data_IF_293392063830
#
_entry.id   IF_293392063830
#
_cell.length_a   1.000
_cell.length_b   1.000
_cell.length_c   1.000
_cell.angle_alpha   90.00
_cell.angle_beta   90.00
_cell.angle_gamma   90.00
#
_symmetry.space_group_name_H-M   'P 1'
#
loop_
_entity.id
_entity.type
_entity.pdbx_description
1 polymer ?
#
# COMPACT_ATOMS: atom_id res chain seq x y z
N UNK A 1 5.96 -19.64 5.05
CA UNK A 1 4.79 -19.64 3.96
C UNK A 1 5.45 -18.82 2.66
N UNK A 2 4.39 -19.08 1.62
CA UNK A 2 4.80 -18.44 0.03
C UNK A 2 3.85 -17.59 -0.37
N UNK A 3 4.10 -16.85 -0.96
CA UNK A 3 2.86 -15.97 -1.62
C UNK A 3 1.83 -16.99 -2.73
N UNK A 4 0.73 -16.55 -2.50
CA UNK A 4 -0.35 -17.65 -3.40
C UNK A 4 -0.64 -16.95 -4.39
N UNK A 5 -0.07 -17.38 -5.73
CA UNK A 5 -0.37 -16.87 -7.20
C UNK A 5 -1.81 -17.47 -7.51
N UNK A 6 -2.76 -16.20 -8.17
CA UNK A 6 -4.11 -16.53 -8.77
C UNK A 6 -3.89 -17.27 -10.14
N UNK A 7 -4.33 -18.26 -10.79
CA UNK A 7 -4.15 -18.49 -11.79
C UNK A 7 -4.07 -17.99 -12.77
N UNK A 8 -4.59 -16.93 -12.67
CA UNK A 8 -4.09 -15.76 -13.99
C UNK A 8 -2.72 -15.70 -14.18
N UNK A 9 -1.66 -16.00 -13.32
CA UNK A 9 -0.48 -15.47 -12.91
C UNK A 9 0.44 -16.60 -13.99
N UNK A 10 -0.09 -17.90 -14.25
CA UNK A 10 0.11 -18.71 -15.25
C UNK A 10 -0.40 -19.08 -16.73
N UNK A 11 -1.54 -17.90 -16.56
CA UNK A 11 -2.03 -18.00 -17.93
C UNK A 11 -1.75 -17.19 -19.03
N UNK A 12 -0.75 -17.39 -19.78
CA UNK A 12 -0.18 -16.62 -21.03
C UNK A 12 -0.75 -15.35 -21.76
N UNK A 13 -1.94 -15.50 -21.85
CA UNK A 13 -2.76 -14.04 -22.58
C UNK A 13 -2.71 -13.44 -21.37
N UNK A 14 -3.04 -13.47 -19.86
CA UNK A 14 -2.86 -12.34 -18.75
C UNK A 14 -1.98 -11.31 -18.85
N UNK A 15 -0.40 -11.39 -19.46
CA UNK A 15 0.73 -10.87 -19.58
C UNK A 15 0.43 -10.11 -21.16
N UNK A 16 -0.92 -9.45 -21.57
CA UNK A 16 -0.83 -8.85 -23.20
C UNK A 16 -2.22 -8.29 -22.76
N UNK A 17 -2.61 -7.34 -22.73
CA UNK A 17 -3.97 -5.92 -22.86
C UNK A 17 -4.51 -6.69 -23.65
N UNK A 18 -5.93 -7.36 -23.18
CA UNK A 18 -6.95 -7.58 -23.98
C UNK A 18 -7.89 -6.54 -25.00
N UNK A 19 -7.83 -6.62 -26.43
CA UNK A 19 -8.53 -5.71 -27.10
C UNK A 19 -10.25 -5.21 -26.61
N UNK A 20 -10.19 -6.51 -26.50
CA UNK A 20 -12.22 -6.79 -25.76
C UNK A 20 -12.40 -5.76 -24.66
N UNK A 21 -13.29 -4.66 -24.86
CA UNK A 21 -13.29 -3.76 -23.72
C UNK A 21 -13.35 -4.92 -22.31
N UNK A 22 -14.43 -5.59 -22.38
CA UNK A 22 -15.17 -6.13 -21.34
C UNK A 22 -14.36 -7.18 -20.43
N UNK A 23 -13.23 -8.26 -21.24
CA UNK A 23 -12.37 -8.87 -20.87
C UNK A 23 -11.11 -8.31 -20.61
N UNK A 24 -10.68 -6.81 -21.05
CA UNK A 24 -9.31 -6.20 -20.77
C UNK A 24 -10.07 -5.42 -19.10
N UNK A 25 -11.14 -5.05 -19.09
CA UNK A 25 -11.28 -4.62 -17.66
C UNK A 25 -11.57 -5.77 -16.45
N UNK A 26 -11.92 -6.91 -16.71
CA UNK A 26 -11.64 -7.79 -16.04
C UNK A 26 -9.88 -8.66 -15.58
N UNK A 27 -9.65 -8.38 -16.90
CA UNK A 27 -7.68 -8.03 -16.82
C UNK A 27 -7.23 -7.30 -15.98
N UNK A 28 -7.53 -6.14 -15.80
CA UNK A 28 -7.32 -5.15 -15.29
C UNK A 28 -7.47 -4.57 -14.01
N UNK A 29 -8.89 -5.53 -13.79
CA UNK A 29 -9.29 -5.93 -12.32
C UNK A 29 -8.34 -7.05 -11.31
N UNK A 30 -7.81 -8.16 -12.24
CA UNK A 30 -7.16 -9.05 -11.45
C UNK A 30 -5.96 -8.85 -11.37
N UNK A 31 -5.19 -7.81 -12.46
CA UNK A 31 -3.95 -7.33 -12.15
C UNK A 31 -3.81 -6.37 -11.22
N UNK A 32 -4.74 -5.74 -10.98
CA UNK A 32 -4.67 -4.35 -9.74
C UNK A 32 -5.13 -5.43 -8.42
N UNK A 33 -5.89 -6.10 -8.28
CA UNK A 33 -6.03 -6.53 -7.05
C UNK A 33 -4.72 -8.02 -6.50
N UNK A 34 -4.10 -8.54 -7.91
CA UNK A 34 -2.58 -9.00 -7.44
C UNK A 34 -1.81 -8.46 -7.11
N UNK A 35 -1.35 -6.71 -7.89
CA UNK A 35 -0.32 -5.83 -7.03
C UNK A 35 -0.42 -5.61 -5.89
N UNK A 36 -2.19 -5.64 -5.50
CA UNK A 36 -1.59 -4.91 -3.89
C UNK A 36 -1.76 -6.33 -2.79
N UNK A 37 -2.08 -7.53 -3.17
CA UNK A 37 -2.20 -8.65 -2.15
C UNK A 37 -0.51 -8.43 -2.27
N UNK A 38 -0.04 -9.06 -3.43
CA UNK A 38 1.87 -9.28 -3.88
C UNK A 38 2.17 -8.42 -2.46
N UNK A 39 2.09 -6.67 -2.85
CA UNK A 39 2.77 -5.70 -2.23
C UNK A 39 2.25 -5.72 -0.98
N UNK A 40 1.25 -5.92 -0.36
CA UNK A 40 0.31 -6.57 0.93
C UNK A 40 1.48 -7.53 1.50
N UNK A 41 1.43 -8.81 0.66
CA UNK A 41 2.25 -9.59 1.43
C UNK A 41 3.81 -9.24 1.27
N UNK A 42 4.69 -8.77 0.83
CA UNK A 42 5.88 -8.36 0.79
C UNK A 42 5.82 -6.96 1.58
N UNK A 43 5.02 -6.60 2.29
CA UNK A 43 5.19 -4.70 3.14
C UNK A 43 5.60 -4.38 2.04
N UNK A 44 5.27 -4.06 1.22
CA UNK A 44 6.07 -3.16 0.28
C UNK A 44 5.18 -1.87 -0.28
N UNK A 45 5.75 -0.54 0.37
CA UNK A 45 4.51 0.49 -0.58
C UNK A 45 5.18 1.80 -1.35
N UNK A 46 5.88 1.31 -2.16
CA UNK A 46 6.62 2.28 -3.36
C UNK A 46 6.93 1.04 -4.46
N UNK A 47 6.83 1.56 -5.59
CA UNK A 47 6.95 0.96 -7.07
C UNK A 47 7.91 1.64 -7.72
N UNK A 48 8.56 1.19 -8.18
CA UNK A 48 9.66 1.52 -9.18
C UNK A 48 9.20 0.80 -11.00
N UNK A 49 8.91 1.05 -11.49
CA UNK A 49 8.21 0.72 -13.00
C UNK A 49 8.94 0.14 -13.12
N UNK A 50 10.28 0.28 -13.70
CA UNK A 50 11.35 -0.28 -14.58
C UNK A 50 11.99 -1.69 -13.69
N UNK A 51 12.24 -1.24 -12.09
CA UNK A 51 12.46 -2.53 -11.30
C UNK A 51 11.69 -3.87 -11.20
N UNK A 52 10.08 -3.12 -11.36
CA UNK A 52 9.02 -3.81 -10.86
C UNK A 52 8.77 -4.77 -11.98
N UNK A 53 8.52 -4.35 -13.16
CA UNK A 53 8.61 -5.35 -14.14
C UNK A 53 9.87 -5.99 -14.79
N UNK A 54 10.87 -6.11 -13.85
CA UNK A 54 11.80 -7.44 -13.38
C UNK A 54 11.77 -8.47 -12.80
N UNK A 55 10.67 -7.85 -11.66
CA UNK A 55 10.50 -8.26 -10.59
C UNK A 55 9.29 -9.84 -11.28
N UNK A 56 9.75 -10.53 -9.81
CA UNK A 56 8.45 -11.38 -9.82
C UNK A 56 6.70 -11.35 -10.26
N UNK A 57 6.35 -10.13 -9.84
CA UNK A 57 5.09 -9.53 -10.29
C UNK A 57 4.80 -9.62 -11.55
N UNK A 58 5.76 -8.66 -12.08
CA UNK A 58 5.05 -8.50 -13.65
C UNK A 58 6.02 -9.42 -14.48
N UNK A 59 6.90 -10.44 -14.36
CA UNK A 59 8.19 -11.39 -14.95
C UNK A 59 7.90 -12.23 -14.72
N UNK A 60 6.67 -13.57 -15.29
CA UNK A 60 6.58 -14.80 -14.79
C UNK A 60 7.72 -15.63 -15.82
N UNK A 61 8.99 -16.36 -15.27
CA UNK A 61 9.97 -16.97 -16.08
C UNK A 61 10.11 -18.08 -16.05
N UNK A 62 8.78 -19.03 -15.29
CA UNK A 62 8.17 -20.55 -15.57
C UNK A 62 7.37 -20.73 -17.08
N UNK A 63 7.15 -19.27 -16.84
CA UNK A 63 5.86 -19.46 -18.44
C UNK A 63 6.52 -18.83 -19.53
N UNK A 64 8.01 -17.95 -19.01
CA UNK A 64 8.56 -16.84 -19.83
C UNK A 64 7.85 -15.89 -20.49
N UNK A 65 7.04 -15.13 -19.71
CA UNK A 65 5.91 -13.88 -20.02
C UNK A 65 6.48 -12.80 -18.75
N UNK A 66 6.30 -11.94 -19.68
CA UNK A 66 6.86 -10.63 -18.75
C UNK A 66 5.66 -9.64 -19.84
N UNK A 67 5.03 -8.81 -18.21
CA UNK A 67 4.11 -7.93 -18.66
C UNK A 67 4.88 -6.36 -19.19
N UNK A 68 4.56 -5.85 -20.53
CA UNK A 68 5.01 -4.86 -21.11
C UNK A 68 4.73 -3.74 -19.99
N UNK A 69 5.81 -2.75 -19.97
CA UNK A 69 6.00 -1.38 -19.12
C UNK A 69 4.64 -0.86 -19.24
N UNK A 70 4.00 -0.56 -20.67
CA UNK A 70 3.00 0.49 -21.17
C UNK A 70 1.78 -0.49 -20.11
N UNK A 71 1.48 -2.01 -19.99
CA UNK A 71 0.70 -1.97 -19.48
C UNK A 71 1.02 -2.13 -18.11
N UNK A 72 1.62 -2.67 -17.31
CA UNK A 72 2.11 -1.91 -16.58
C UNK A 72 1.39 -0.68 -15.79
N UNK A 73 2.00 0.56 -16.99
CA UNK A 73 1.31 2.06 -16.00
C UNK A 73 -0.14 1.72 -16.62
N UNK A 74 -0.86 1.24 -17.19
CA UNK A 74 -2.50 1.42 -17.21
C UNK A 74 -2.95 0.50 -16.29
N UNK A 75 -2.50 -0.74 -15.56
CA UNK A 75 -2.74 -0.88 -14.53
C UNK A 75 -2.44 -0.15 -12.78
N UNK A 76 -1.52 0.09 -12.88
CA UNK A 76 -1.17 1.33 -12.22
C UNK A 76 -2.18 2.38 -11.93
N UNK A 77 -2.51 3.02 -13.17
CA UNK A 77 -3.36 4.16 -13.52
C UNK A 77 -4.40 3.43 -13.22
N UNK A 78 -5.09 2.52 -13.63
CA UNK A 78 -6.60 2.05 -12.25
C UNK A 78 -6.31 2.21 -10.89
N UNK A 79 -5.31 1.89 -10.55
CA UNK A 79 -5.16 1.55 -9.15
C UNK A 79 -5.36 3.52 -8.74
N UNK A 80 -4.56 3.95 -8.82
CA UNK A 80 -4.46 5.50 -8.61
C UNK A 80 -6.07 6.21 -8.75
N UNK A 81 -6.74 6.00 -9.97
CA UNK A 81 -8.74 5.77 -9.72
C UNK A 81 -9.07 5.35 -8.31
N UNK A 82 -8.84 4.44 -8.10
CA UNK A 82 -9.36 3.49 -7.07
C UNK A 82 -8.89 4.33 -5.77
N UNK A 83 -7.65 5.16 -5.56
CA UNK A 83 -7.23 5.71 -4.39
C UNK A 83 -6.35 4.91 -3.58
N UNK A 84 -5.51 4.13 -4.43
CA UNK A 84 -4.69 2.81 -3.97
C UNK A 84 -3.26 2.93 -4.31
N UNK A 85 -3.11 4.49 -4.93
CA UNK A 85 -1.91 4.90 -5.76
C UNK A 85 -1.54 6.55 -5.90
N UNK A 86 -0.19 6.60 -5.58
CA UNK A 86 0.11 7.99 -6.01
C UNK A 86 1.38 7.85 -6.81
N UNK A 87 1.79 9.14 -8.03
CA UNK A 87 2.35 9.06 -8.34
C UNK A 87 3.23 10.53 -7.91
N UNK A 88 4.52 9.54 -8.23
CA UNK A 88 5.60 10.76 -7.50
C UNK A 88 6.39 11.60 -7.84
N UNK A 89 6.36 11.11 -9.66
CA UNK A 89 7.06 11.81 -10.64
C UNK A 89 6.05 12.19 -11.74
N UNK A 90 5.99 13.17 -12.48
CA UNK A 90 5.67 13.48 -13.82
C UNK A 90 5.70 12.10 -14.87
N UNK A 91 7.00 11.48 -14.68
CA UNK A 91 7.13 10.79 -15.80
C UNK A 91 6.15 9.65 -15.81
N UNK A 92 5.41 9.12 -14.44
CA UNK A 92 5.41 8.33 -14.42
C UNK A 92 5.92 6.67 -13.96
N UNK A 93 7.07 7.00 -13.37
CA UNK A 93 8.22 5.92 -13.02
C UNK A 93 7.84 5.37 -11.67
N UNK A 94 7.76 6.27 -10.50
CA UNK A 94 7.60 5.70 -9.50
C UNK A 94 6.45 6.22 -8.61
N UNK A 95 5.73 5.47 -7.66
CA UNK A 95 4.60 5.66 -7.29
C UNK A 95 4.29 4.96 -5.35
N UNK A 96 3.58 5.61 -5.05
CA UNK A 96 3.24 4.82 -3.99
C UNK A 96 1.99 4.04 -4.00
N UNK A 97 2.47 3.01 -3.01
CA UNK A 97 1.31 2.15 -3.04
C UNK A 97 0.82 2.24 -1.67
N UNK A 98 -0.60 1.87 -1.84
CA UNK A 98 -1.96 2.04 -0.46
C UNK A 98 -2.71 0.90 -0.72
N UNK A 99 -1.94 -0.30 -0.29
CA UNK A 99 -3.00 -1.68 -0.81
C UNK A 99 -3.94 -1.40 0.37
N UNK A 100 -3.68 -0.75 1.98
CA UNK A 100 -4.45 -0.38 2.78
C UNK A 100 -4.44 1.42 2.93
N UNK A 101 -5.78 1.85 3.21
CA UNK A 101 -5.55 3.18 2.82
C UNK A 101 -5.34 3.76 4.19
N UNK A 102 -5.04 5.37 3.87
CA UNK A 102 -5.00 6.09 5.38
C UNK A 102 -5.68 5.64 6.25
N UNK A 103 -7.14 6.05 6.15
CA UNK A 103 -8.34 6.06 7.13
C UNK A 103 -8.36 4.69 7.39
N UNK A 104 -7.54 3.32 6.64
CA UNK A 104 -8.29 2.22 7.20
C UNK A 104 -7.02 2.13 8.21
N UNK A 105 -5.86 2.63 7.98
CA UNK A 105 -4.46 2.54 8.95
C UNK A 105 -4.95 3.49 10.23
N UNK A 106 -6.05 4.44 10.10
CA UNK A 106 -5.54 5.08 11.35
C UNK A 106 -6.82 4.06 12.17
N UNK A 107 -7.84 3.79 11.98
CA UNK A 107 -8.71 2.86 12.53
C UNK A 107 -7.89 1.95 12.82
N UNK A 108 -6.77 1.21 12.84
CA UNK A 108 -6.37 -0.11 13.29
C UNK A 108 -5.09 0.81 14.52
N UNK A 109 -4.87 1.77 14.28
CA UNK A 109 -3.84 2.62 15.36
C UNK A 109 -5.11 3.32 16.45
N UNK A 110 -6.04 4.07 15.98
CA UNK A 110 -7.09 4.05 17.20
C UNK A 110 -7.44 3.02 17.73
N UNK A 111 -8.35 1.58 17.51
CA UNK A 111 -8.66 0.76 18.03
C UNK A 111 -7.32 -0.24 19.15
N UNK A 112 -6.11 0.11 18.42
CA UNK A 112 -5.07 -0.25 19.75
C UNK A 112 -5.00 0.74 20.54
N UNK A 113 -4.96 1.89 20.57
CA UNK A 113 -5.49 3.07 21.48
C UNK A 113 -6.39 2.77 22.24
N UNK A 114 -6.99 2.46 21.61
CA UNK A 114 -8.88 2.53 22.60
C UNK A 114 -8.62 1.25 23.61
N UNK A 115 -7.98 0.39 22.61
CA UNK A 115 -8.30 -1.19 23.71
C UNK A 115 -7.42 -1.32 24.65
N UNK A 116 -5.99 0.01 24.59
CA UNK A 116 -5.13 -0.58 25.92
C UNK A 116 -5.40 0.66 26.75
N UNK A 117 -6.64 1.34 27.05
CA UNK A 117 -6.69 2.47 27.28
C UNK A 117 -5.74 3.40 27.35
N UNK A 118 -5.29 3.44 25.90
CA UNK A 118 -4.37 4.85 26.34
C UNK A 118 -5.05 6.08 25.41
N UNK A 119 -6.45 6.13 25.54
CA UNK A 119 -6.82 7.87 24.97
C UNK A 119 -6.50 8.58 25.91
N UNK A 120 -6.21 9.86 25.25
CA UNK A 120 -5.56 11.00 25.77
C UNK A 120 -4.05 11.05 26.26
N UNK A 121 -3.54 10.00 25.70
CA UNK A 121 -2.07 9.92 25.86
C UNK A 121 -1.30 10.64 25.04
N UNK A 122 0.24 10.59 24.99
CA UNK A 122 0.52 11.35 23.64
C UNK A 122 1.93 10.66 23.52
N UNK A 123 2.15 9.92 22.02
CA UNK A 123 3.31 8.90 21.32
C UNK A 123 3.82 9.99 20.72
N UNK A 124 5.35 9.59 20.54
CA UNK A 124 6.22 9.70 18.83
C UNK A 124 5.88 8.59 18.12
N UNK A 125 6.04 9.43 17.03
CA UNK A 125 5.86 8.42 15.92
C UNK A 125 6.15 7.30 15.49
N UNK A 126 7.72 7.47 16.30
CA UNK A 126 8.65 5.99 16.60
C UNK A 126 8.05 5.04 17.35
N UNK A 127 7.90 5.37 18.31
CA UNK A 127 7.02 4.86 19.66
C UNK A 127 5.82 3.89 18.81
N UNK A 128 4.96 4.03 18.09
CA UNK A 128 3.61 3.58 17.28
C UNK A 128 4.45 2.82 16.41
N UNK A 129 5.57 2.96 15.45
CA UNK A 129 5.78 2.55 13.91
C UNK A 129 7.31 1.40 14.51
N UNK A 130 7.52 1.54 15.21
CA UNK A 130 9.16 0.83 15.81
C UNK A 130 8.84 0.53 17.53
N UNK A 131 8.46 1.00 18.38
CA UNK A 131 7.96 1.03 19.52
C UNK A 131 7.84 -0.77 20.02
N UNK A 132 8.22 -1.21 21.37
CA UNK A 132 8.05 -2.15 21.45
C UNK A 132 6.64 -2.95 21.68
N UNK A 133 5.86 -1.94 22.48
CA UNK A 133 4.45 -1.96 22.66
C UNK A 133 4.00 -2.49 21.27
N UNK A 134 4.37 -2.35 20.06
CA UNK A 134 3.45 -2.61 19.02
C UNK A 134 3.79 -3.07 18.15
N UNK A 135 4.59 -3.64 18.64
CA UNK A 135 5.49 -5.29 17.62
C UNK A 135 4.80 -6.45 17.27
N UNK A 136 3.57 -6.53 17.78
CA UNK A 136 2.82 -7.59 17.11
C UNK A 136 1.19 -7.16 16.61
N UNK A 137 1.12 -5.61 16.10
CA UNK A 137 0.44 -4.91 15.77
C UNK A 137 0.78 -4.77 13.61
N UNK A 138 -0.29 -5.33 13.33
CA UNK A 138 0.39 -4.96 11.92
C UNK A 138 0.79 -3.66 11.59
N UNK A 139 0.56 -2.44 11.86
CA UNK A 139 1.09 -1.47 11.71
C UNK A 139 2.54 -1.19 12.25
N UNK A 140 3.05 -1.92 12.94
CA UNK A 140 4.72 -1.75 13.01
C UNK A 140 5.22 -2.20 11.79
N UNK A 141 6.58 -0.73 12.19
CA UNK A 141 7.41 -1.07 10.44
C UNK A 141 6.14 0.30 9.73
N UNK A 142 5.37 0.78 9.68
CA UNK A 142 5.09 1.33 8.89
C UNK A 142 5.88 3.04 8.11
N UNK A 143 5.74 3.02 7.08
CA UNK A 143 6.46 4.38 6.53
C UNK A 143 6.04 4.94 7.18
N UNK A 144 6.92 7.00 7.40
CA UNK A 144 6.66 7.97 8.48
C UNK A 144 5.33 8.36 7.67
N UNK A 145 5.75 8.43 5.88
CA UNK A 145 4.81 9.04 5.45
C UNK A 145 3.20 8.49 5.29
N UNK A 146 2.97 7.31 5.14
CA UNK A 146 1.80 6.41 5.83
C UNK A 146 1.20 6.93 7.28
N UNK A 147 2.55 6.70 7.84
CA UNK A 147 1.84 6.77 9.37
C UNK A 147 1.33 8.64 9.66
N UNK A 148 1.82 9.17 9.09
CA UNK A 148 1.38 10.77 9.13
C UNK A 148 0.25 10.83 8.37
N UNK A 149 -0.40 10.34 7.41
CA UNK A 149 -1.51 9.89 6.64
C UNK A 149 -2.56 9.65 7.14
N UNK A 150 -2.08 8.40 7.92
CA UNK A 150 -3.41 7.62 8.75
C UNK A 150 -3.54 8.47 10.07
N UNK A 151 -2.69 9.35 10.89
CA UNK A 151 -3.07 10.28 11.87
C UNK A 151 -3.72 11.43 11.12
N UNK A 152 -3.02 12.10 10.27
CA UNK A 152 -4.09 13.08 9.61
C UNK A 152 -5.80 12.67 9.19
N UNK A 153 -5.87 11.54 8.93
CA UNK A 153 -7.20 10.99 8.63
C UNK A 153 -7.70 10.92 10.04
N UNK A 154 -7.29 10.41 10.82
CA UNK A 154 -7.98 10.76 12.60
C UNK A 154 -8.07 12.02 13.06
N UNK A 155 -7.14 12.81 13.02
CA UNK A 155 -7.22 14.33 12.98
C UNK A 155 -8.55 15.27 12.23
N UNK A 156 -8.56 14.86 11.35
CA UNK A 156 -9.64 14.85 10.27
C UNK A 156 -11.47 14.53 11.39
N UNK A 157 -10.99 13.46 11.85
CA UNK A 157 -12.42 12.69 12.66
C UNK A 157 -12.43 13.31 14.15
N UNK A 158 -11.25 14.34 14.65
CA UNK A 158 -10.98 14.99 15.73
C UNK A 158 -11.08 13.45 16.95
N UNK A 159 -10.02 12.64 16.35
CA UNK A 159 -9.90 11.59 17.24
C UNK A 159 -7.83 11.92 17.36
N UNK A 160 -7.69 12.35 17.22
CA UNK A 160 -6.46 12.34 17.16
C UNK A 160 -5.69 13.81 17.04
N UNK A 161 -5.03 14.51 17.31
CA UNK A 161 -3.91 16.07 16.87
C UNK A 161 -2.53 15.57 16.61
N UNK A 162 -1.88 16.02 15.74
CA UNK A 162 -0.54 16.32 15.84
C UNK A 162 0.53 16.85 16.21
N UNK A 163 1.37 16.66 16.80
CA UNK A 163 2.23 17.84 17.79
C UNK A 163 3.84 17.18 17.28
N UNK A 164 4.05 18.94 16.94
CA UNK A 164 5.69 19.10 16.63
C UNK A 164 6.14 19.26 18.10
N UNK A 165 7.16 18.03 18.08
CA UNK A 165 7.93 18.25 19.33
C UNK A 165 9.37 19.14 18.62
N UNK A 166 9.95 19.15 19.83
CA UNK A 166 10.88 20.02 20.06
C UNK A 166 12.16 19.27 18.43
N UNK A 167 12.36 17.97 18.43
CA UNK A 167 13.36 17.36 17.56
C UNK A 167 12.65 16.27 16.87
N UNK A 168 11.12 15.58 17.03
CA UNK A 168 10.30 14.66 16.37
C UNK A 168 8.86 15.40 16.31
N UNK A 169 8.13 14.48 15.41
CA UNK A 169 6.83 14.19 15.46
C UNK A 169 6.16 13.19 16.92
N UNK A 170 5.14 14.09 17.21
CA UNK A 170 4.37 13.64 18.02
C UNK A 170 2.84 13.09 18.11
N UNK A 171 1.97 12.83 18.54
CA UNK A 171 0.49 12.76 18.42
C UNK A 171 -0.38 12.31 19.72
N UNK A 172 -1.21 12.89 20.16
CA UNK A 172 -2.18 13.03 20.89
C UNK A 172 -3.35 12.56 20.84
N UNK A 173 -3.64 10.96 20.86
CA UNK A 173 -5.30 11.01 20.62
C UNK A 173 -6.25 11.30 21.66
N UNK A 174 -7.85 11.06 21.09
CA UNK A 174 -8.78 11.67 22.50
C UNK A 174 -9.51 10.60 22.33
#
# INVERSE_FOLDING_TARGET
MSFEWPWQYNFPPFYTLQPNVNTQHKQLAAWCSLVLSYLQYHKLYTIDVLEAQESPLFNNKKIQRKFPIEAIQVVLEELRKKGNLEWIDKNKTRCLIMWRRPEEWGKLLYQWVSKNGMTNSVFTFYELSNGEDTEGEEFHGLEEWLLLRALQALQSERKAEIITLSDSKGVKFF
#
